data_IF_755535173043
#
_entry.id   IF_755535173043
#
_cell.length_a   1.000
_cell.length_b   1.000
_cell.length_c   1.000
_cell.angle_alpha   90.00
_cell.angle_beta   90.00
_cell.angle_gamma   90.00
#
_symmetry.space_group_name_H-M   'P 1'
#
loop_
_entity.id
_entity.type
_entity.pdbx_description
1 polymer ?
#
# COMPACT_ATOMS: atom_id res chain seq x y z
N UNK A 1 -33.96 19.60 8.88
CA UNK A 1 -34.00 18.09 8.56
C UNK A 1 -32.73 17.45 8.92
N UNK A 2 -32.58 16.07 9.08
CA UNK A 2 -31.89 15.72 9.82
C UNK A 2 -30.90 15.06 8.61
N UNK A 3 -29.83 14.99 8.96
CA UNK A 3 -28.65 14.73 7.96
C UNK A 3 -29.04 13.12 7.89
N UNK A 4 -29.01 12.31 6.59
CA UNK A 4 -28.91 10.48 7.06
C UNK A 4 -27.84 10.56 7.62
N UNK A 5 -27.97 9.72 8.96
CA UNK A 5 -26.39 9.07 9.57
C UNK A 5 -26.08 7.58 8.79
N UNK A 6 -25.03 7.98 8.51
CA UNK A 6 -24.00 6.92 8.11
C UNK A 6 -24.33 5.48 8.56
N UNK A 7 -24.83 4.36 8.29
CA UNK A 7 -25.05 3.01 8.89
C UNK A 7 -23.54 2.50 9.47
N UNK A 8 -24.21 1.92 10.91
CA UNK A 8 -22.74 1.82 11.99
C UNK A 8 -21.61 1.10 10.86
N UNK A 9 -20.53 1.91 11.27
CA UNK A 9 -19.01 1.27 10.41
C UNK A 9 -18.58 1.57 9.15
N UNK A 10 -20.12 2.56 8.82
CA UNK A 10 -19.33 3.55 7.15
C UNK A 10 -18.57 4.66 7.54
N UNK A 11 -17.07 4.98 7.52
CA UNK A 11 -16.36 6.24 7.61
C UNK A 11 -16.69 7.27 6.37
N UNK A 12 -16.36 8.20 7.32
CA UNK A 12 -16.57 9.61 5.77
C UNK A 12 -15.40 9.58 5.43
N UNK A 13 -15.03 10.16 3.95
CA UNK A 13 -13.78 10.46 3.38
C UNK A 13 -12.69 10.53 3.76
N UNK A 14 -12.77 11.35 4.80
CA UNK A 14 -11.57 11.51 5.95
C UNK A 14 -11.00 10.82 6.78
N UNK A 15 -12.15 10.22 7.45
CA UNK A 15 -11.76 9.08 8.42
C UNK A 15 -10.77 7.71 7.32
N UNK A 16 -11.73 7.30 6.37
CA UNK A 16 -11.54 6.49 5.16
C UNK A 16 -9.67 6.62 4.96
N UNK A 17 -9.52 7.70 4.70
CA UNK A 17 -8.06 8.51 4.66
C UNK A 17 -7.07 7.97 5.78
N UNK A 18 -7.49 8.61 7.06
CA UNK A 18 -6.70 8.64 8.37
C UNK A 18 -6.55 7.02 8.37
N UNK A 19 -7.67 6.06 8.67
CA UNK A 19 -7.50 4.98 8.52
C UNK A 19 -7.08 3.86 7.85
N UNK A 20 -7.05 4.66 6.45
CA UNK A 20 -5.94 4.13 5.35
C UNK A 20 -4.36 4.22 5.87
N UNK A 21 -3.67 5.42 6.42
CA UNK A 21 -2.52 5.78 6.83
C UNK A 21 -2.14 5.57 8.04
N UNK A 22 -2.97 5.20 8.92
CA UNK A 22 -2.54 4.93 10.39
C UNK A 22 -3.40 3.45 10.87
N UNK A 23 -3.96 2.75 10.60
CA UNK A 23 -5.04 1.63 10.46
C UNK A 23 -4.21 0.51 10.15
N UNK A 24 -4.37 -0.21 11.53
CA UNK A 24 -4.15 -2.09 11.47
C UNK A 24 -4.94 -2.66 10.51
N UNK A 25 -5.86 -2.10 9.98
CA UNK A 25 -6.97 -2.87 9.37
C UNK A 25 -7.27 -1.88 7.61
N UNK A 26 -7.20 -2.44 6.61
CA UNK A 26 -7.30 -1.66 5.90
C UNK A 26 -9.18 -1.15 5.21
N UNK A 27 -9.22 -0.32 5.14
CA UNK A 27 -10.70 0.20 4.80
C UNK A 27 -11.42 -0.35 3.92
N UNK A 28 -12.64 -0.62 3.86
CA UNK A 28 -13.55 -2.15 2.78
C UNK A 28 -13.22 -1.12 1.43
N UNK A 29 -13.24 -1.82 0.84
CA UNK A 29 -12.70 -2.04 -0.86
C UNK A 29 -11.28 -1.13 -0.90
N UNK A 30 -10.64 -1.08 0.37
CA UNK A 30 -8.97 -0.79 -0.08
C UNK A 30 -8.24 -1.74 -1.25
N UNK A 31 -7.76 -0.68 -2.30
CA UNK A 31 -6.97 -1.18 -3.43
C UNK A 31 -5.71 -0.51 -3.90
N UNK A 32 -4.55 -1.36 -3.86
CA UNK A 32 -4.47 -2.46 -3.52
C UNK A 32 -5.05 -2.93 -2.10
N UNK A 33 -4.83 -4.33 -1.82
CA UNK A 33 -4.99 -5.09 -0.36
C UNK A 33 -3.48 -5.13 -0.51
N UNK A 34 -3.18 -4.85 1.16
CA UNK A 34 -1.37 -4.45 1.22
C UNK A 34 -1.45 -5.14 2.75
N UNK A 35 -0.75 -5.99 3.40
CA UNK A 35 0.21 -6.40 4.38
C UNK A 35 1.55 -5.85 4.97
N UNK A 36 1.42 -5.35 5.76
CA UNK A 36 2.70 -4.69 6.56
C UNK A 36 3.23 -5.82 7.76
N UNK A 37 4.57 -5.52 7.72
CA UNK A 37 4.94 -7.38 8.46
C UNK A 37 6.09 -6.44 9.32
N UNK A 38 6.06 -6.25 10.67
CA UNK A 38 7.21 -5.79 11.32
C UNK A 38 8.23 -6.42 11.52
N UNK A 39 9.34 -6.62 11.52
CA UNK A 39 10.73 -7.58 12.10
C UNK A 39 11.86 -6.62 12.91
N UNK A 40 11.82 -7.73 13.36
CA UNK A 40 13.38 -6.92 14.25
C UNK A 40 14.41 -5.43 13.23
N UNK A 41 14.64 -6.13 12.07
CA UNK A 41 15.82 -5.70 11.01
C UNK A 41 15.77 -4.77 9.80
N UNK A 42 13.74 -5.50 9.23
CA UNK A 42 12.99 -4.74 8.52
C UNK A 42 11.58 -4.84 8.81
N UNK A 43 10.90 -4.15 7.80
CA UNK A 43 9.65 -3.89 7.65
C UNK A 43 9.75 -5.06 5.54
N UNK A 44 8.54 -5.69 5.80
CA UNK A 44 7.90 -6.42 4.71
C UNK A 44 6.32 -5.65 4.54
N UNK A 45 6.79 -5.38 3.17
CA UNK A 45 5.19 -4.82 2.73
C UNK A 45 4.59 -5.60 1.36
N UNK A 46 3.50 -6.13 1.36
CA UNK A 46 2.96 -7.05 0.17
C UNK A 46 1.69 -6.63 -0.42
N UNK A 47 2.00 -6.62 -1.62
CA UNK A 47 0.64 -6.02 -2.29
C UNK A 47 -0.04 -6.94 -3.12
N UNK A 48 -1.03 -7.18 -3.43
CA UNK A 48 -1.96 -7.71 -4.59
C UNK A 48 -2.06 -7.11 -5.62
N UNK A 49 -1.37 -6.90 -6.32
CA UNK A 49 -1.16 -6.37 -7.79
C UNK A 49 -1.74 -7.33 -8.70
N UNK A 50 -3.06 -7.98 -9.09
CA UNK A 50 -2.73 -8.89 -10.14
C UNK A 50 -2.74 -8.10 -11.75
N UNK A 51 -2.35 -8.77 -12.43
CA UNK A 51 -2.48 -8.11 -14.16
C UNK A 51 -1.90 -6.89 -14.15
N UNK A 52 -0.95 -6.48 -12.83
CA UNK A 52 -0.01 -5.36 -12.72
C UNK A 52 1.41 -5.75 -13.82
N UNK A 53 1.68 -4.68 -14.49
CA UNK A 53 3.26 -5.04 -14.92
C UNK A 53 4.22 -3.93 -13.93
N UNK A 54 5.49 -4.68 -13.92
CA UNK A 54 6.43 -4.32 -12.87
C UNK A 54 6.59 -2.58 -13.78
N UNK A 55 6.87 -2.29 -14.78
CA UNK A 55 6.96 -1.02 -15.27
C UNK A 55 5.65 0.01 -15.28
N UNK A 56 4.73 -0.85 -14.41
CA UNK A 56 3.77 0.29 -14.25
C UNK A 56 3.20 1.01 -12.94
N UNK A 57 4.37 0.27 -12.20
CA UNK A 57 4.40 0.71 -10.10
C UNK A 57 5.58 1.38 -10.15
N UNK A 58 5.23 2.54 -9.26
CA UNK A 58 6.32 3.30 -9.17
C UNK A 58 5.71 3.32 -7.26
N UNK A 59 6.77 3.18 -6.58
CA UNK A 59 7.15 2.84 -5.24
C UNK A 59 7.90 4.30 -4.32
N UNK A 60 7.64 4.42 -3.62
CA UNK A 60 8.53 5.45 -2.62
C UNK A 60 8.13 5.92 -1.60
N UNK A 61 9.36 6.02 -0.95
CA UNK A 61 9.50 5.93 0.47
C UNK A 61 9.96 7.36 1.01
N UNK A 62 9.32 7.92 2.01
CA UNK A 62 9.83 9.22 2.42
C UNK A 62 9.62 9.27 3.97
N UNK A 63 10.74 9.06 4.73
CA UNK A 63 10.39 9.00 6.03
C UNK A 63 10.14 7.62 6.58
N UNK A 64 8.36 7.63 7.05
CA UNK A 64 7.65 6.51 7.57
C UNK A 64 6.67 6.45 6.70
N UNK A 65 6.48 6.92 5.18
CA UNK A 65 5.34 7.39 4.62
C UNK A 65 5.89 6.46 3.24
N UNK A 66 5.07 5.82 2.71
CA UNK A 66 4.90 4.50 1.27
C UNK A 66 4.05 5.12 0.91
N UNK A 67 4.74 5.11 -0.48
CA UNK A 67 3.17 5.62 -1.48
C UNK A 67 3.36 4.17 -2.45
N UNK A 68 2.20 3.97 -2.82
CA UNK A 68 2.13 2.77 -4.00
C UNK A 68 1.65 3.11 -5.16
N UNK A 69 2.05 3.35 -5.93
CA UNK A 69 1.23 3.93 -7.12
C UNK A 69 1.35 3.00 -8.38
N UNK A 70 -0.19 2.96 -8.92
CA UNK A 70 -0.20 1.96 -10.23
C UNK A 70 -0.69 3.40 -11.18
N UNK A 71 -0.12 3.47 -12.56
CA UNK A 71 -0.10 3.72 -13.59
C UNK A 71 -1.62 3.75 -14.27
N UNK A 72 -2.15 3.94 -14.49
CA UNK A 72 -3.68 4.16 -15.52
C UNK A 72 -3.05 3.81 -16.91
N UNK A 73 -3.31 2.02 -16.86
CA UNK A 73 -3.31 2.09 -18.55
C UNK A 73 -4.55 2.49 -19.28
N UNK A 74 -4.61 2.66 -20.70
CA UNK A 74 -5.59 2.87 -21.62
C UNK A 74 -5.87 2.07 -21.91
N UNK A 75 -7.36 1.72 -22.27
CA UNK A 75 -7.75 1.02 -22.63
C UNK A 75 -7.76 0.48 -23.89
N UNK A 76 -7.83 -0.67 -24.05
CA UNK A 76 -7.79 -1.06 -25.77
C UNK A 76 -9.14 -1.40 -26.35
N UNK A 77 -9.92 0.07 -26.56
CA UNK A 77 -10.90 0.23 -26.90
C UNK A 77 -11.00 -0.50 -28.26
N UNK A 78 -10.32 -0.68 -29.00
CA UNK A 78 -10.63 -0.69 -30.33
C UNK A 78 -10.41 -2.49 -30.67
N UNK A 79 -9.91 -2.89 -29.40
CA UNK A 79 -9.99 -4.49 -29.14
C UNK A 79 -10.73 -5.72 -28.54
N UNK A 80 -11.68 -4.44 -27.68
CA UNK A 80 -12.47 -5.17 -26.61
C UNK A 80 -13.85 -4.83 -26.91
N UNK A 81 -13.97 -4.03 -27.81
CA UNK A 81 -15.37 -3.20 -27.98
C UNK A 81 -16.21 -2.32 -26.58
N UNK A 82 -17.75 -2.46 -26.23
CA UNK A 82 -17.81 -1.56 -25.35
C UNK A 82 -18.16 -2.63 -24.21
N UNK A 83 -17.64 -2.07 -23.01
CA UNK A 83 -17.80 -2.18 -21.67
C UNK A 83 -19.24 -2.53 -21.26
N UNK A 84 -20.02 -3.52 -21.01
CA UNK A 84 -21.11 -3.76 -20.32
C UNK A 84 -20.74 -3.52 -18.56
N UNK A 85 -19.85 -4.33 -18.35
CA UNK A 85 -19.84 -3.87 -16.86
C UNK A 85 -18.16 -3.77 -16.67
N UNK A 86 -18.34 -2.79 -15.88
CA UNK A 86 -16.37 -2.74 -15.50
C UNK A 86 -15.96 -2.34 -14.27
N UNK A 87 -15.41 -3.07 -13.34
CA UNK A 87 -15.41 -3.49 -11.95
C UNK A 87 -13.68 -3.65 -12.02
N UNK A 88 -12.90 -3.91 -12.85
CA UNK A 88 -11.41 -4.27 -12.39
C UNK A 88 -11.10 -2.36 -12.62
N UNK A 89 -9.93 -2.61 -11.42
CA UNK A 89 -9.46 -1.25 -11.46
C UNK A 89 -8.37 -1.14 -12.50
N UNK A 90 -8.43 -0.20 -12.50
CA UNK A 90 -6.72 0.31 -14.19
C UNK A 90 -5.99 1.27 -13.53
N UNK A 91 -5.47 1.28 -11.76
CA UNK A 91 -4.81 1.92 -11.77
C UNK A 91 -5.45 2.83 -10.44
N UNK A 92 -3.96 2.54 -9.41
CA UNK A 92 -4.33 3.04 -7.84
C UNK A 92 -2.98 3.84 -7.54
N UNK A 93 -3.06 4.34 -6.55
CA UNK A 93 -2.57 5.23 -5.74
C UNK A 93 -2.86 5.23 -4.00
N UNK A 94 -2.20 4.65 -3.36
CA UNK A 94 -2.41 4.12 -1.68
C UNK A 94 -0.67 4.07 -1.10
N UNK A 95 -0.98 5.43 -0.69
CA UNK A 95 -0.19 5.38 0.94
C UNK A 95 -0.60 5.01 2.38
N UNK A 96 0.52 4.86 3.17
CA UNK A 96 0.18 4.23 4.04
C UNK A 96 1.69 4.65 5.02
N UNK A 97 1.15 4.82 6.56
CA UNK A 97 2.53 5.06 7.41
C UNK A 97 3.18 3.74 8.07
N UNK A 98 4.11 3.12 7.75
CA UNK A 98 5.15 1.90 8.22
C UNK A 98 5.29 2.62 9.71
N UNK A 99 5.26 1.24 10.69
CA UNK A 99 5.43 1.37 11.92
C UNK A 99 7.45 1.60 12.61
N UNK A 100 8.03 1.79 10.98
CA UNK A 100 9.08 2.37 11.62
C UNK A 100 10.01 2.77 10.60
N UNK A 101 10.80 3.70 10.82
CA UNK A 101 11.45 3.75 10.04
C UNK A 101 12.95 3.30 8.64
N UNK A 102 12.88 3.82 7.37
CA UNK A 102 13.27 2.40 6.91
C UNK A 102 14.66 2.95 5.90
N UNK A 103 15.32 2.14 5.81
CA UNK A 103 16.82 2.19 4.93
C UNK A 103 16.44 2.74 3.60
N UNK A 104 15.90 3.80 2.91
CA UNK A 104 15.27 4.05 1.24
C UNK A 104 16.25 2.94 0.27
N UNK A 105 17.77 3.47 0.60
CA UNK A 105 18.75 2.89 -0.10
C UNK A 105 18.93 1.40 -0.33
N UNK A 106 18.81 0.62 0.98
CA UNK A 106 18.50 -0.55 0.96
C UNK A 106 17.27 -1.43 0.50
N UNK A 107 16.25 -0.43 0.43
CA UNK A 107 15.06 -1.12 -0.39
C UNK A 107 15.05 -1.77 -1.83
N UNK A 108 14.73 -3.37 -1.70
CA UNK A 108 14.03 -3.96 -2.61
C UNK A 108 12.90 -4.43 -2.78
N UNK A 109 12.42 -4.62 -4.11
CA UNK A 109 11.11 -5.00 -4.36
C UNK A 109 11.05 -6.37 -5.39
N UNK A 110 10.06 -7.11 -5.42
CA UNK A 110 9.46 -8.18 -6.26
C UNK A 110 8.61 -8.17 -6.24
N UNK A 111 8.83 -9.13 -7.73
CA UNK A 111 6.82 -8.92 -7.94
C UNK A 111 6.69 -10.07 -9.11
N UNK A 112 5.92 -11.07 -8.17
CA UNK A 112 6.18 -12.05 -9.24
C UNK A 112 4.69 -13.21 -8.47
N UNK A 113 3.81 -13.33 -10.14
CA UNK A 113 2.29 -13.80 -9.77
C UNK A 113 1.42 -13.13 -8.68
N UNK A 114 1.78 -12.07 -9.58
CA UNK A 114 0.70 -10.73 -9.31
C UNK A 114 0.97 -10.31 -8.00
N UNK A 115 1.96 -10.36 -6.48
CA UNK A 115 1.74 -10.44 -5.47
C UNK A 115 3.39 -9.24 -6.10
N UNK A 116 3.67 -8.14 -5.18
CA UNK A 116 4.51 -7.53 -5.07
C UNK A 116 5.04 -7.18 -4.01
N UNK A 117 6.22 -7.79 -3.47
CA UNK A 117 6.71 -7.49 -1.80
C UNK A 117 8.02 -6.65 -1.93
N UNK A 118 7.84 -5.90 -1.13
CA UNK A 118 8.86 -4.72 -0.66
C UNK A 118 9.85 -5.14 0.54
N UNK A 119 10.92 -5.19 0.41
CA UNK A 119 11.78 -5.54 1.73
C UNK A 119 12.48 -4.36 2.39
N UNK A 120 12.62 -3.58 3.53
CA UNK A 120 12.77 -1.94 3.79
C UNK A 120 13.53 -2.80 4.95
N UNK A 121 14.33 -2.44 4.88
CA UNK A 121 15.32 -2.94 5.92
C UNK A 121 15.55 -1.04 7.02
N UNK A 122 15.48 -1.86 8.21
CA UNK A 122 15.62 -0.77 8.83
C UNK A 122 16.80 0.08 9.53
N UNK A 123 17.01 0.81 9.57
CA UNK A 123 18.18 2.18 9.76
C UNK A 123 19.32 0.67 11.04
N UNK A 124 20.41 0.82 10.26
CA UNK A 124 21.61 0.46 11.59
C UNK A 124 21.36 0.05 12.83
N UNK A 125 21.45 1.60 13.19
CA UNK A 125 20.47 2.72 14.94
C UNK A 125 19.78 1.74 15.15
N UNK A 126 18.57 1.20 14.63
CA UNK A 126 17.37 1.02 14.77
C UNK A 126 17.32 -0.91 14.89
N UNK A 127 18.19 -1.57 14.81
CA UNK A 127 17.96 -3.15 14.25
C UNK A 127 18.36 -3.54 15.56
N UNK A 128 19.31 -2.88 16.59
CA UNK A 128 19.74 -3.48 18.11
C UNK A 128 19.97 -2.10 18.98
N UNK A 129 19.07 -1.82 20.02
CA UNK A 129 19.64 -1.79 20.91
C UNK A 129 19.11 -2.91 22.21
N UNK A 130 20.93 -2.99 22.51
CA UNK A 130 21.14 -3.85 23.92
C UNK A 130 21.43 -3.10 24.52
N UNK A 131 20.40 -3.25 25.79
CA UNK A 131 21.43 -2.47 27.13
C UNK A 131 21.90 -3.06 27.62
N UNK A 132 23.38 -2.53 27.59
CA UNK A 132 24.39 -2.93 28.80
C UNK A 132 23.89 -2.76 29.77
N UNK A 133 23.76 -4.04 30.41
CA UNK A 133 23.82 -4.11 32.13
C UNK A 133 25.29 -4.21 32.71
N UNK A 134 25.31 -2.75 33.11
CA UNK A 134 26.84 -3.12 33.99
C UNK A 134 26.92 -3.37 35.32
#
# INVERSE_FOLDING_TARGET
MAKPTAPPGSLDPAQRMLADLFGRQAPAGAVPGMDVIERADEVIVRAAVPGVRKDDLEVSVSGTLLTLRCAERAAHKEELGEYYRRELPRGFSRSLVLPAEVDEAKASATLRDGLLELRLPKPERQRRHRVRID
#
